data_IF_947156842300
#
_entry.id   IF_947156842300
#
_cell.length_a   1.000
_cell.length_b   1.000
_cell.length_c   1.000
_cell.angle_alpha   90.00
_cell.angle_beta   90.00
_cell.angle_gamma   90.00
#
_symmetry.space_group_name_H-M   'P 1'
#
loop_
_entity.id
_entity.type
_entity.pdbx_description
1 polymer ?
#
# COMPACT_ATOMS: atom_id res chain seq x y z
N UNK A 1 -8.13 18.65 10.88
CA UNK A 1 -7.80 17.95 11.52
C UNK A 1 -6.23 17.24 10.48
N UNK A 2 -4.98 17.71 10.15
CA UNK A 2 -4.29 17.27 9.32
C UNK A 2 -4.02 16.03 9.48
N UNK A 3 -3.73 15.49 8.27
CA UNK A 3 -3.55 13.66 8.31
C UNK A 3 -1.86 13.78 8.44
N UNK A 4 -1.29 13.46 9.64
CA UNK A 4 0.79 13.09 9.50
C UNK A 4 0.78 11.62 9.23
N UNK A 5 1.63 11.18 8.94
CA UNK A 5 2.50 9.89 8.73
C UNK A 5 2.06 8.57 9.53
N UNK A 6 1.91 9.15 10.89
CA UNK A 6 1.65 7.92 11.66
C UNK A 6 0.43 7.56 11.81
N UNK A 7 -0.48 8.68 11.55
CA UNK A 7 -2.28 8.75 11.22
C UNK A 7 -2.78 8.06 9.76
N UNK A 8 -1.93 7.87 8.99
CA UNK A 8 -2.11 7.57 7.46
C UNK A 8 -1.82 5.91 7.81
N UNK A 9 -0.40 6.07 7.84
CA UNK A 9 0.31 4.02 8.33
C UNK A 9 -0.96 3.49 9.02
N UNK A 10 -1.36 4.38 10.34
CA UNK A 10 -2.56 3.73 11.57
C UNK A 10 -3.95 3.39 10.53
N UNK A 11 -4.37 3.79 9.75
CA UNK A 11 -5.60 3.86 9.01
C UNK A 11 -5.45 2.81 8.35
N UNK A 12 -4.83 2.62 7.22
CA UNK A 12 -4.12 1.88 6.38
C UNK A 12 -4.19 0.34 7.24
N UNK A 13 -3.35 0.09 8.41
CA UNK A 13 -3.30 -1.07 9.05
C UNK A 13 -4.48 -1.50 9.78
N UNK A 14 -5.45 -0.40 10.31
CA UNK A 14 -6.84 -0.91 10.65
C UNK A 14 -7.46 -1.19 10.47
N UNK A 15 -7.54 -0.41 8.68
CA UNK A 15 -8.91 -1.08 7.65
C UNK A 15 -8.37 -2.67 7.43
N UNK A 16 -6.70 -2.71 7.06
CA UNK A 16 -6.36 -4.20 6.87
C UNK A 16 -6.78 -4.98 7.80
N UNK A 17 -6.67 -4.69 9.37
CA UNK A 17 -6.68 -5.51 10.75
C UNK A 17 -7.67 -6.15 10.72
N UNK A 18 -8.97 -5.24 10.21
CA UNK A 18 -10.91 -5.77 10.76
C UNK A 18 -11.37 -6.06 9.55
N UNK A 19 -10.83 -5.27 8.12
CA UNK A 19 -11.71 -5.87 7.26
C UNK A 19 -11.70 -7.82 6.86
N UNK A 20 -13.20 -8.18 6.12
CA UNK A 20 -13.11 -8.84 5.52
C UNK A 20 -13.00 -8.97 4.10
N UNK A 21 -12.88 -10.66 3.46
CA UNK A 21 -12.86 -10.86 2.06
C UNK A 21 -14.37 -9.61 1.36
N UNK A 22 -15.42 -9.79 2.46
CA UNK A 22 -16.54 -9.23 1.26
C UNK A 22 -16.11 -7.37 1.92
N UNK A 23 -15.81 -6.84 2.58
CA UNK A 23 -14.88 -5.29 2.88
C UNK A 23 -14.04 -5.15 1.91
N UNK A 24 -12.81 -5.95 1.70
CA UNK A 24 -11.95 -5.33 0.76
C UNK A 24 -12.33 -5.34 -0.70
N UNK A 25 -13.45 -6.44 -1.04
CA UNK A 25 -14.08 -6.30 -2.36
C UNK A 25 -15.28 -4.82 -2.54
N UNK A 26 -15.30 -4.04 -1.25
CA UNK A 26 -15.89 -2.95 -1.66
C UNK A 26 -15.26 -1.73 -1.58
N UNK A 27 -14.33 -2.13 -0.42
CA UNK A 27 -12.61 -1.17 -0.75
C UNK A 27 -12.35 -0.77 -1.99
N UNK A 28 -12.00 -1.35 -2.88
CA UNK A 28 -11.88 -1.16 -4.54
C UNK A 28 -12.62 -0.29 -5.20
N UNK A 29 -14.19 -0.07 -4.59
CA UNK A 29 -14.83 0.94 -5.34
C UNK A 29 -15.16 2.06 -4.42
N UNK A 30 -14.87 1.90 -3.31
CA UNK A 30 -14.87 3.46 -2.66
C UNK A 30 -13.61 4.60 -2.61
N UNK A 31 -14.95 5.71 -2.79
CA UNK A 31 -13.96 7.00 -3.14
C UNK A 31 -13.24 7.26 -1.71
N UNK A 32 -13.55 7.06 -0.57
CA UNK A 32 -13.25 7.10 0.51
C UNK A 32 -11.72 6.88 0.79
N UNK A 33 -11.90 5.29 0.36
CA UNK A 33 -10.31 4.69 0.41
C UNK A 33 -9.72 4.99 -0.49
N UNK A 34 -10.06 5.37 -1.91
CA UNK A 34 -8.84 5.91 -3.06
C UNK A 34 -8.66 7.79 -2.44
N UNK A 35 -9.29 8.47 -1.54
CA UNK A 35 -9.12 9.65 -1.55
C UNK A 35 -7.98 9.37 -0.39
N UNK A 36 -7.68 8.33 0.41
CA UNK A 36 -7.13 7.77 1.39
C UNK A 36 -5.51 7.19 0.70
N UNK A 37 -5.65 6.45 -0.54
CA UNK A 37 -4.32 6.38 -0.84
C UNK A 37 -3.76 7.49 -1.32
N UNK A 38 -4.41 8.45 -2.14
CA UNK A 38 -3.83 9.64 -2.48
C UNK A 38 -3.51 10.36 -1.75
N UNK A 39 -3.77 10.38 -0.24
CA UNK A 39 -3.15 11.06 0.75
C UNK A 39 -1.93 10.69 0.84
N UNK A 40 -1.95 9.31 1.19
CA UNK A 40 -1.23 8.22 1.29
C UNK A 40 0.16 8.60 0.21
N UNK A 41 0.18 8.49 -0.82
CA UNK A 41 1.23 8.89 -1.60
C UNK A 41 1.25 10.49 -1.97
N UNK A 42 0.70 11.58 -2.01
CA UNK A 42 1.33 13.00 -1.66
C UNK A 42 2.10 13.15 -1.06
N UNK A 43 1.81 12.07 0.26
CA UNK A 43 2.20 12.42 1.51
C UNK A 43 3.82 11.53 1.38
N UNK A 44 4.06 10.59 0.61
CA UNK A 44 4.97 10.08 0.79
C UNK A 44 5.84 10.93 -0.38
N UNK A 45 5.40 11.77 -1.55
CA UNK A 45 6.06 12.16 -2.27
C UNK A 45 6.59 13.66 -1.65
N UNK A 46 6.12 14.07 -0.39
CA UNK A 46 6.58 15.12 0.02
C UNK A 46 8.05 15.39 0.79
N UNK A 47 8.80 16.21 0.30
CA UNK A 47 9.90 16.16 0.79
C UNK A 47 10.22 16.42 2.39
N UNK A 48 8.68 17.27 3.07
CA UNK A 48 8.67 17.08 4.07
C UNK A 48 7.88 15.65 5.08
N UNK A 49 8.30 15.09 3.90
CA UNK A 49 7.47 13.27 4.56
C UNK A 49 8.31 12.78 5.33
N UNK A 50 8.04 13.11 6.92
CA UNK A 50 8.64 11.47 7.92
C UNK A 50 7.91 10.71 7.99
N UNK A 51 8.41 9.17 7.78
CA UNK A 51 7.96 7.99 7.83
C UNK A 51 9.41 7.52 7.54
N UNK A 52 8.28 6.58 9.13
CA UNK A 52 9.84 5.70 9.32
C UNK A 52 10.08 4.07 9.16
N UNK A 53 10.13 3.09 9.41
CA UNK A 53 10.30 1.97 8.34
C UNK A 53 9.33 1.02 8.64
N UNK A 54 8.67 1.69 9.98
CA UNK A 54 7.37 0.67 10.62
C UNK A 54 6.08 1.56 9.98
N UNK A 55 6.17 2.74 9.65
CA UNK A 55 4.90 3.23 9.11
C UNK A 55 5.06 2.55 7.53
N UNK A 56 5.84 2.87 6.88
CA UNK A 56 6.54 2.22 5.15
C UNK A 56 6.07 0.23 5.59
N UNK A 57 6.17 -0.04 6.22
CA UNK A 57 6.13 -1.51 6.34
C UNK A 57 4.28 -1.57 6.56
N UNK A 58 4.17 -0.89 7.60
CA UNK A 58 2.41 -1.18 8.00
C UNK A 58 1.74 -0.55 6.82
N UNK A 59 1.96 0.15 6.01
CA UNK A 59 1.37 0.80 5.14
C UNK A 59 1.48 0.02 3.56
N UNK A 60 1.95 -0.77 3.28
CA UNK A 60 3.07 -1.25 2.16
C UNK A 60 1.99 -2.83 2.54
N UNK A 61 1.60 -3.60 3.83
CA UNK A 61 1.30 -4.07 4.22
C UNK A 61 -0.51 -4.33 4.22
N UNK A 62 -1.00 -3.45 4.60
CA UNK A 62 -2.20 -2.85 4.91
C UNK A 62 -2.68 -3.10 2.83
N UNK A 63 -2.25 -2.11 2.37
CA UNK A 63 -2.69 -2.04 1.04
C UNK A 63 -2.80 -3.51 0.20
N UNK A 64 -1.57 -4.10 0.34
CA UNK A 64 -1.31 -5.38 -0.22
C UNK A 64 -2.58 -6.37 0.63
N UNK A 65 -2.75 -6.20 1.88
CA UNK A 65 -3.47 -7.37 2.27
C UNK A 65 -5.23 -7.25 1.93
N UNK A 66 -5.29 -5.81 2.20
CA UNK A 66 -6.85 -5.07 1.30
C UNK A 66 -7.16 -5.40 -0.01
N UNK A 67 -6.00 -6.75 -1.07
CA UNK A 67 -6.05 -6.42 -1.95
C UNK A 67 -6.49 -5.58 -2.75
N UNK A 68 -6.17 -4.22 -2.70
CA UNK A 68 -5.95 -3.27 -3.55
C UNK A 68 -4.93 -2.35 -3.89
N UNK A 69 -4.05 -3.13 -4.18
CA UNK A 69 -2.75 -2.49 -5.13
C UNK A 69 -2.66 -2.23 -6.20
N UNK A 70 -1.99 -0.57 -6.61
CA UNK A 70 -2.14 -0.02 -7.62
C UNK A 70 -0.63 -0.07 -7.83
N UNK A 71 0.10 0.03 -9.02
CA UNK A 71 1.34 0.34 -9.49
C UNK A 71 2.06 1.65 -8.97
N UNK A 72 0.96 2.69 -8.98
CA UNK A 72 1.21 4.20 -8.45
C UNK A 72 1.81 3.81 -7.06
N UNK A 73 1.17 3.36 -6.37
CA UNK A 73 1.03 3.06 -4.55
C UNK A 73 2.26 2.62 -4.54
N UNK A 74 2.28 1.25 -5.29
CA UNK A 74 3.86 0.62 -4.55
C UNK A 74 4.85 1.60 -4.78
N UNK A 75 5.10 1.98 -6.12
CA UNK A 75 6.23 2.48 -6.81
C UNK A 75 6.54 3.84 -5.65
N UNK A 76 5.64 4.62 -5.30
CA UNK A 76 5.96 5.46 -4.05
C UNK A 76 6.18 5.07 -2.50
N UNK A 77 5.69 3.75 -2.54
CA UNK A 77 6.78 3.11 -0.83
C UNK A 77 7.62 2.56 -1.76
N UNK A 78 7.94 1.75 -2.72
CA UNK A 78 9.47 2.03 -2.61
C UNK A 78 10.21 3.03 -2.52
N UNK A 79 10.29 3.87 -3.28
CA UNK A 79 11.26 5.15 -3.17
C UNK A 79 11.18 5.80 -1.50
N UNK A 80 10.09 5.36 -1.28
CA UNK A 80 10.13 5.73 0.36
C UNK A 80 10.82 4.96 1.21
N UNK A 81 10.98 3.32 0.94
CA UNK A 81 12.04 2.16 2.11
C UNK A 81 12.71 1.98 1.39
N UNK A 82 13.78 3.02 -0.12
CA UNK A 82 15.05 2.84 -0.05
C UNK A 82 15.32 3.72 0.66
N UNK A 83 14.76 4.86 0.57
CA UNK A 83 15.14 6.10 1.34
C UNK A 83 15.28 6.36 2.71
N UNK A 84 14.33 5.84 3.59
CA UNK A 84 14.55 4.89 4.55
C UNK A 84 15.35 4.15 5.35
N UNK A 85 16.51 4.02 4.62
CA UNK A 85 17.30 3.48 4.30
C UNK A 85 17.13 1.88 5.23
N UNK A 86 17.30 0.71 4.21
CA UNK A 86 16.94 -0.73 4.20
C UNK A 86 17.55 -1.37 5.89
N UNK A 87 18.78 -0.70 6.47
CA UNK A 87 19.07 -1.30 7.38
C UNK A 87 18.75 -0.40 9.17
N UNK A 88 17.63 0.63 9.03
CA UNK A 88 17.15 0.98 9.61
C UNK A 88 16.04 0.02 10.27
N UNK A 89 15.50 -0.84 9.20
CA UNK A 89 13.92 -1.55 9.02
C UNK A 89 14.39 -2.81 10.32
N UNK A 90 13.63 -2.58 11.68
CA UNK A 90 13.19 -4.33 11.82
C UNK A 90 13.27 -5.40 11.16
N UNK A 91 13.51 -6.29 11.46
CA UNK A 91 13.44 -7.47 10.68
C UNK A 91 11.72 -8.34 10.76
N UNK A 92 10.87 -7.87 11.41
CA UNK A 92 9.52 -7.63 11.28
C UNK A 92 9.17 -6.66 9.90
N UNK A 93 9.74 -5.50 10.04
CA UNK A 93 9.21 -4.78 9.41
C UNK A 93 9.82 -5.19 7.82
N UNK A 94 10.75 -4.83 7.44
CA UNK A 94 11.41 -5.89 6.42
C UNK A 94 10.50 -7.04 6.18
N UNK A 95 10.46 -8.25 6.86
CA UNK A 95 9.12 -8.91 6.45
C UNK A 95 8.16 -8.23 6.00
N UNK A 96 7.95 -7.64 6.76
CA UNK A 96 6.30 -7.05 6.34
C UNK A 96 6.26 -6.80 4.81
N UNK A 97 7.41 -5.59 4.72
CA UNK A 97 7.75 -4.93 3.70
C UNK A 97 7.38 -6.01 2.45
N UNK A 98 8.35 -7.05 1.94
CA UNK A 98 8.74 -7.42 1.44
C UNK A 98 7.62 -8.94 0.89
N UNK A 99 6.65 -8.90 2.04
CA UNK A 99 5.79 -10.02 1.94
C UNK A 99 4.70 -8.90 1.55
N UNK A 100 4.26 -7.66 1.31
CA UNK A 100 3.43 -6.94 0.86
C UNK A 100 4.23 -6.29 -0.64
N UNK A 101 5.08 -6.58 -1.08
CA UNK A 101 5.70 -6.41 -2.51
C UNK A 101 5.33 -7.92 -3.11
N UNK A 102 5.66 -8.92 -2.63
CA UNK A 102 5.60 -10.49 -3.26
C UNK A 102 3.76 -10.36 -3.50
N UNK A 103 2.89 -9.76 -2.42
CA UNK A 103 1.69 -10.28 -2.93
C UNK A 103 0.87 -9.52 -3.76
N UNK A 104 1.48 -8.31 -3.23
CA UNK A 104 0.77 -7.16 -5.03
C UNK A 104 1.04 -7.70 -6.22
N UNK A 105 2.87 -8.14 -6.55
CA UNK A 105 2.98 -8.20 -7.79
C UNK A 105 2.13 -10.17 -8.35
N UNK A 106 1.61 -10.63 -6.98
CA UNK A 106 0.89 -11.93 -7.35
C UNK A 106 -0.39 -11.75 -8.12
N UNK A 107 -1.24 -10.03 -7.03
CA UNK A 107 -2.18 -10.22 -7.79
C UNK A 107 -2.48 -9.14 -8.77
N UNK A 108 -1.19 -8.61 -9.11
CA UNK A 108 -0.78 -7.51 -10.88
C UNK A 108 -1.18 -8.91 -11.71
N UNK A 109 -0.47 -9.82 -11.09
CA UNK A 109 0.12 -10.80 -12.16
C UNK A 109 -1.04 -11.97 -12.65
N UNK A 110 -2.33 -12.22 -11.70
CA UNK A 110 -2.85 -13.40 -12.08
C UNK A 110 -3.74 -13.71 -12.99
N UNK A 111 -4.26 -14.80 -14.00
CA UNK A 111 -4.72 -15.10 -15.04
C UNK A 111 -6.30 -14.93 -15.24
N UNK A 112 -7.09 -14.38 -14.33
CA UNK A 112 -8.31 -13.85 -14.21
C UNK A 112 -8.32 -12.14 -15.14
N UNK A 113 -7.08 -12.01 -15.34
CA UNK A 113 -7.19 -10.97 -15.87
C UNK A 113 -6.72 -10.58 -17.31
N UNK A 114 -6.54 -12.34 -18.03
CA UNK A 114 -6.37 -12.62 -19.28
C UNK A 114 -7.11 -12.73 -20.30
N UNK A 115 -8.76 -12.97 -19.93
CA UNK A 115 -9.70 -13.17 -20.77
C UNK A 115 -10.31 -12.09 -21.85
N UNK A 116 -10.25 -11.54 -22.73
CA UNK A 116 -10.75 -11.20 -23.58
C UNK A 116 -11.17 -9.75 -23.70
N UNK A 117 -9.81 -9.04 -23.46
CA UNK A 117 -9.67 -7.58 -23.99
C UNK A 117 -8.02 -6.99 -23.93
N UNK A 118 -7.32 -6.62 -24.81
CA UNK A 118 -5.84 -6.15 -24.87
C UNK A 118 -5.72 -5.76 -23.09
N UNK A 119 -4.05 -5.80 -23.51
CA UNK A 119 -3.27 -5.82 -22.11
C UNK A 119 -3.97 -4.66 -20.99
N UNK A 120 -5.13 -4.52 -20.60
CA UNK A 120 -5.35 -3.55 -19.38
C UNK A 120 -4.52 -3.96 -18.24
N UNK A 121 -3.17 -3.39 -18.08
CA UNK A 121 -1.79 -3.43 -17.84
C UNK A 121 -2.66 -2.46 -16.84
N UNK A 122 -2.72 -2.63 -15.44
CA UNK A 122 -2.64 -2.29 -13.66
C UNK A 122 -2.90 -0.57 -14.74
N UNK A 123 -3.60 0.30 -14.33
CA UNK A 123 -3.57 1.51 -14.23
C UNK A 123 -4.01 1.86 -12.68
#
# INVERSE_FOLDING_TARGET
>A
VELNSVNLATALHRVAKSGTAVDFRNLRRSEEYSALLQRVEAALRSPDGDFNPREIANMAWGIAKAQVPSIETFAVLTDAAVAANLKAYKPQELSNTVWAFATAWNLCSAPAARTDFAPTVCK
#
